data_IF_645233204724
#
_entry.id   IF_645233204724
#
_cell.length_a   1.000
_cell.length_b   1.000
_cell.length_c   1.000
_cell.angle_alpha   90.00
_cell.angle_beta   90.00
_cell.angle_gamma   90.00
#
_symmetry.space_group_name_H-M   'P 1'
#
loop_
_entity.id
_entity.type
_entity.pdbx_description
1 polymer ?
#
# COMPACT_ATOMS: atom_id res chain seq x y z
N UNK A 1 3.59 -35.48 -23.37
CA UNK A 1 4.82 -34.67 -23.67
C UNK A 1 4.69 -33.34 -22.71
N UNK A 2 2.99 -32.66 -23.05
CA UNK A 2 2.73 -31.26 -22.57
C UNK A 2 2.82 -31.55 -21.26
N UNK A 3 2.18 -32.63 -20.16
CA UNK A 3 2.34 -32.67 -18.84
C UNK A 3 3.74 -33.12 -18.23
N UNK A 4 4.51 -33.30 -19.43
CA UNK A 4 6.09 -33.45 -18.62
C UNK A 4 7.00 -32.20 -18.19
N UNK A 5 6.64 -31.30 -19.64
CA UNK A 5 7.60 -29.54 -19.48
C UNK A 5 6.58 -28.82 -18.19
N UNK A 6 5.39 -29.06 -18.32
CA UNK A 6 4.61 -28.36 -16.63
C UNK A 6 5.36 -28.59 -15.41
N UNK A 7 5.88 -29.90 -15.47
CA UNK A 7 6.17 -30.48 -14.78
C UNK A 7 7.41 -30.25 -13.66
N UNK A 8 8.34 -30.10 -15.34
CA UNK A 8 9.70 -29.58 -15.38
C UNK A 8 10.10 -28.18 -14.64
N UNK A 9 9.23 -27.37 -15.39
CA UNK A 9 9.01 -26.17 -15.13
C UNK A 9 8.44 -25.37 -13.62
N UNK A 10 7.39 -26.32 -13.25
CA UNK A 10 6.86 -26.18 -11.72
C UNK A 10 8.03 -26.50 -11.50
N UNK A 11 9.18 -27.81 -11.17
CA UNK A 11 10.22 -28.13 -10.05
C UNK A 11 11.28 -27.13 -10.55
N UNK A 12 11.68 -26.66 -11.55
CA UNK A 12 12.63 -25.23 -11.66
C UNK A 12 12.16 -24.11 -10.92
N UNK A 13 11.13 -23.91 -11.20
CA UNK A 13 10.29 -22.74 -10.03
C UNK A 13 10.39 -23.04 -8.74
N UNK A 14 10.48 -24.36 -8.19
CA UNK A 14 10.83 -24.54 -7.11
C UNK A 14 11.77 -24.55 -6.85
N UNK A 15 12.61 -24.95 -7.10
CA UNK A 15 14.33 -24.90 -7.01
C UNK A 15 14.70 -23.71 -7.07
N UNK A 16 14.26 -22.90 -7.78
CA UNK A 16 15.04 -20.95 -8.37
C UNK A 16 14.32 -20.54 -6.67
N UNK A 17 12.56 -20.59 -6.42
CA UNK A 17 12.64 -20.34 -4.83
C UNK A 17 13.20 -20.70 -3.26
N UNK A 18 13.77 -22.35 -4.14
CA UNK A 18 14.01 -22.79 -2.82
C UNK A 18 15.82 -22.26 -2.86
N UNK A 19 16.64 -21.74 -3.85
CA UNK A 19 18.11 -20.96 -4.04
C UNK A 19 18.26 -19.67 -3.29
N UNK A 20 16.68 -19.17 -3.54
CA UNK A 20 16.65 -17.78 -3.37
C UNK A 20 16.51 -17.73 -1.93
N UNK A 21 16.14 -18.88 -1.19
CA UNK A 21 15.44 -19.04 0.15
C UNK A 21 16.71 -19.23 1.17
N UNK A 22 17.73 -19.72 0.53
CA UNK A 22 19.03 -20.30 1.28
C UNK A 22 20.12 -18.77 1.08
N UNK A 23 19.52 -17.37 0.64
CA UNK A 23 20.85 -16.33 0.63
C UNK A 23 20.29 -15.82 2.14
N UNK A 24 21.06 -15.12 2.44
CA UNK A 24 20.95 -14.09 3.94
C UNK A 24 19.72 -13.24 3.94
N UNK A 25 18.63 -13.18 3.94
CA UNK A 25 17.15 -11.96 4.29
C UNK A 25 17.84 -11.27 5.13
N UNK A 26 17.33 -10.24 5.12
CA UNK A 26 17.67 -9.20 6.25
C UNK A 26 16.04 -8.76 6.15
N UNK A 27 15.76 -8.61 7.71
CA UNK A 27 14.22 -7.88 7.86
C UNK A 27 14.56 -6.71 7.71
N UNK A 28 13.08 -6.14 6.70
CA UNK A 28 12.03 -5.30 6.58
C UNK A 28 11.42 -4.49 7.68
N UNK A 29 11.41 -3.16 8.51
CA UNK A 29 10.49 -3.49 8.85
C UNK A 29 9.92 -1.53 8.15
N UNK A 30 8.48 -1.17 8.56
CA UNK A 30 7.74 -0.40 8.16
C UNK A 30 7.46 0.52 9.49
N UNK A 31 7.73 1.81 9.44
CA UNK A 31 7.58 2.52 11.03
C UNK A 31 6.46 3.48 10.45
N UNK A 32 5.43 4.12 11.22
CA UNK A 32 4.33 5.04 10.36
C UNK A 32 4.40 6.14 11.61
N UNK A 33 4.40 7.56 10.77
CA UNK A 33 4.52 8.46 11.94
C UNK A 33 3.32 9.49 11.40
N UNK A 34 2.50 9.88 11.99
CA UNK A 34 1.23 10.45 11.79
C UNK A 34 1.47 12.17 12.19
N UNK A 35 1.65 12.92 10.81
CA UNK A 35 1.58 14.40 10.91
C UNK A 35 0.78 15.19 11.02
N UNK A 36 0.31 15.67 12.00
CA UNK A 36 -1.40 16.87 12.41
C UNK A 36 -1.12 17.91 11.48
N UNK A 37 -2.39 18.43 11.12
CA UNK A 37 -2.46 19.91 10.44
C UNK A 37 -1.76 20.99 11.56
N UNK A 38 -1.71 20.63 12.81
CA UNK A 38 -1.00 21.44 13.74
C UNK A 38 0.60 21.37 13.70
N UNK A 39 0.99 20.55 12.81
CA UNK A 39 2.78 20.34 13.03
C UNK A 39 3.01 21.17 11.85
N UNK A 40 4.41 21.80 12.39
CA UNK A 40 5.35 22.94 11.84
C UNK A 40 5.25 22.73 10.18
N UNK A 41 6.01 21.36 10.01
CA UNK A 41 6.45 20.97 8.64
C UNK A 41 5.08 20.52 7.72
N UNK A 42 3.65 21.11 8.17
CA UNK A 42 2.33 20.00 7.45
C UNK A 42 1.85 20.79 6.45
N UNK A 43 2.22 22.22 6.44
CA UNK A 43 2.01 23.27 5.25
C UNK A 43 2.80 23.01 4.35
N UNK A 44 4.43 22.71 4.12
CA UNK A 44 5.54 22.24 3.39
C UNK A 44 5.14 21.22 2.80
N UNK A 45 4.61 19.63 3.72
CA UNK A 45 3.95 18.70 3.31
C UNK A 45 2.98 18.54 2.43
N UNK A 46 1.85 19.32 2.54
CA UNK A 46 0.98 19.99 1.80
C UNK A 46 1.23 20.37 0.01
N UNK A 47 2.24 21.23 0.24
CA UNK A 47 2.89 22.04 -1.01
C UNK A 47 3.65 20.53 -1.99
N UNK A 48 4.21 20.36 -0.81
CA UNK A 48 4.72 18.86 -1.79
C UNK A 48 3.86 18.04 -2.46
N UNK A 49 2.78 17.52 -1.66
CA UNK A 49 1.95 17.03 -2.21
C UNK A 49 1.32 16.97 -3.36
N UNK A 50 0.87 18.49 -3.48
CA UNK A 50 0.14 19.15 -4.83
C UNK A 50 1.39 19.28 -5.52
N UNK A 51 2.37 19.44 -5.68
CA UNK A 51 3.01 19.44 -6.54
C UNK A 51 3.69 18.07 -7.11
N UNK A 52 3.97 17.13 -6.39
CA UNK A 52 3.55 15.68 -6.59
C UNK A 52 2.59 15.26 -7.66
N UNK A 53 1.39 15.89 -6.97
CA UNK A 53 0.33 15.38 -8.07
C UNK A 53 0.41 16.36 -9.43
N UNK A 54 0.60 17.43 -9.62
CA UNK A 54 0.73 18.07 -10.79
C UNK A 54 1.97 17.31 -11.50
N UNK A 55 2.88 16.99 -11.12
CA UNK A 55 4.00 15.87 -11.55
C UNK A 55 3.51 14.81 -12.18
N UNK A 56 2.94 13.81 -11.40
CA UNK A 56 2.00 12.67 -12.49
C UNK A 56 1.47 13.43 -13.49
N UNK A 57 0.47 13.98 -12.75
CA UNK A 57 -0.50 14.22 -13.81
C UNK A 57 0.28 14.68 -15.33
N UNK A 58 1.39 15.53 -15.41
CA UNK A 58 2.13 16.24 -16.83
C UNK A 58 3.22 14.88 -17.07
N UNK A 59 3.47 13.54 -16.45
CA UNK A 59 4.33 13.00 -16.75
C UNK A 59 3.12 11.37 -17.48
N UNK A 60 2.22 11.59 -17.15
CA UNK A 60 1.48 10.87 -17.48
C UNK A 60 0.41 11.11 -18.61
N UNK A 61 0.00 12.24 -19.10
CA UNK A 61 -0.11 13.25 -20.22
C UNK A 61 0.79 12.84 -21.21
N UNK A 62 2.04 13.02 -21.38
CA UNK A 62 3.11 12.79 -21.43
C UNK A 62 3.20 11.43 -22.30
N UNK A 63 3.08 10.42 -21.68
CA UNK A 63 3.11 8.79 -21.92
C UNK A 63 2.09 8.85 -23.03
N UNK A 64 0.79 9.36 -22.11
CA UNK A 64 -0.45 9.01 -23.26
C UNK A 64 -0.74 9.70 -24.59
N UNK A 65 -0.05 10.78 -24.68
CA UNK A 65 0.07 11.30 -25.95
C UNK A 65 1.22 10.52 -26.93
N UNK A 66 2.13 10.08 -26.10
CA UNK A 66 2.88 9.13 -26.99
C UNK A 66 2.18 8.01 -27.71
N UNK A 67 1.74 7.33 -26.43
CA UNK A 67 0.89 5.93 -27.00
C UNK A 67 -0.40 6.21 -27.67
N UNK A 68 -0.86 7.33 -28.16
CA UNK A 68 -1.91 7.42 -29.11
C UNK A 68 -1.34 8.06 -30.13
N UNK A 69 -0.47 8.19 -30.42
CA UNK A 69 0.51 7.81 -31.94
C UNK A 69 1.39 7.00 -32.02
N UNK A 70 1.15 5.35 -31.18
CA UNK A 70 1.41 4.57 -31.58
C UNK A 70 2.86 3.84 -30.95
N UNK A 71 3.56 5.18 -30.26
CA UNK A 71 4.68 5.33 -29.33
C UNK A 71 4.46 4.56 -28.13
N UNK A 72 5.32 3.47 -27.91
CA UNK A 72 5.52 3.17 -26.34
C UNK A 72 6.74 4.30 -25.49
N UNK A 73 6.55 5.02 -24.66
CA UNK A 73 7.44 5.66 -23.78
C UNK A 73 8.01 4.93 -22.41
N UNK A 74 9.62 5.14 -22.46
CA UNK A 74 9.89 4.20 -21.37
C UNK A 74 10.02 5.32 -20.31
N UNK A 75 10.71 4.85 -19.18
CA UNK A 75 11.25 5.49 -18.05
C UNK A 75 11.80 7.25 -18.59
N UNK A 76 13.16 6.12 -19.01
CA UNK A 76 14.38 7.30 -19.54
C UNK A 76 13.90 8.00 -20.72
N UNK A 77 12.91 8.10 -21.62
CA UNK A 77 12.45 9.15 -22.22
C UNK A 77 11.26 9.71 -22.13
N UNK A 78 10.40 9.66 -20.84
CA UNK A 78 9.91 10.35 -19.99
C UNK A 78 10.69 11.26 -19.24
N UNK A 79 11.67 10.90 -18.24
CA UNK A 79 12.34 11.75 -17.39
C UNK A 79 13.24 12.53 -18.69
N UNK A 80 13.65 12.37 -20.15
CA UNK A 80 14.97 13.39 -21.06
C UNK A 80 13.55 14.54 -21.24
N UNK A 81 12.20 13.93 -21.77
CA UNK A 81 11.13 14.64 -22.21
C UNK A 81 11.13 15.70 -21.75
N UNK A 82 10.77 15.38 -19.78
CA UNK A 82 10.08 16.51 -19.30
C UNK A 82 11.69 17.60 -18.84
N UNK A 83 12.99 16.63 -19.07
CA UNK A 83 13.77 17.64 -18.49
C UNK A 83 14.53 18.59 -19.54
N UNK A 84 14.09 17.99 -21.15
CA UNK A 84 14.49 19.00 -22.41
C UNK A 84 13.19 20.04 -22.02
N UNK A 85 12.14 20.45 -21.28
CA UNK A 85 11.35 20.93 -21.61
C UNK A 85 11.27 21.96 -20.23
N UNK A 86 12.05 21.82 -19.62
CA UNK A 86 12.79 22.27 -18.55
C UNK A 86 12.82 24.22 -18.72
N UNK A 87 13.17 24.32 -19.90
CA UNK A 87 13.54 25.88 -20.07
C UNK A 87 12.16 26.80 -20.32
N UNK A 88 11.10 25.38 -21.11
CA UNK A 88 9.83 26.01 -21.54
C UNK A 88 9.38 26.90 -20.31
N UNK A 89 8.54 28.07 -20.85
CA UNK A 89 7.12 28.66 -19.91
C UNK A 89 6.20 27.72 -19.41
N UNK A 90 6.19 26.24 -20.15
CA UNK A 90 5.07 25.79 -19.78
C UNK A 90 5.50 24.68 -19.05
N UNK A 91 6.71 24.54 -18.77
CA UNK A 91 6.83 23.24 -18.04
C UNK A 91 8.24 23.34 -16.62
N UNK A 92 7.86 24.27 -16.47
CA UNK A 92 8.43 24.14 -14.65
C UNK A 92 8.12 23.38 -14.06
N UNK A 93 7.36 22.90 -13.53
CA UNK A 93 6.81 21.43 -13.19
C UNK A 93 8.25 20.46 -12.98
N UNK A 94 9.18 20.05 -13.34
CA UNK A 94 10.22 19.78 -13.25
C UNK A 94 11.00 20.21 -12.31
N UNK A 95 11.33 21.44 -12.44
CA UNK A 95 12.07 22.35 -11.16
C UNK A 95 11.20 22.35 -10.00
N UNK A 96 9.62 22.15 -9.71
CA UNK A 96 8.78 22.65 -8.89
C UNK A 96 9.37 21.88 -7.34
N UNK A 97 10.00 20.93 -7.24
CA UNK A 97 10.51 20.42 -6.31
C UNK A 97 11.35 20.56 -5.77
N UNK A 98 12.56 21.21 -6.04
CA UNK A 98 13.57 21.47 -5.68
C UNK A 98 14.40 20.29 -5.42
N UNK A 99 14.36 19.07 -6.06
CA UNK A 99 14.78 17.93 -5.93
C UNK A 99 14.50 17.06 -7.45
N UNK A 100 15.52 16.81 -7.98
CA UNK A 100 15.14 15.92 -9.05
C UNK A 100 15.16 13.98 -8.53
N UNK A 101 15.59 13.95 -7.70
CA UNK A 101 14.65 12.38 -7.12
C UNK A 101 13.46 12.22 -6.94
N UNK A 102 12.76 13.50 -6.55
CA UNK A 102 11.26 13.32 -5.88
C UNK A 102 10.86 13.27 -7.34
N UNK A 103 11.23 14.30 -8.45
CA UNK A 103 10.18 13.87 -9.35
C UNK A 103 10.49 12.48 -10.25
N UNK A 104 11.77 12.35 -10.20
CA UNK A 104 12.30 10.75 -10.86
C UNK A 104 10.79 9.47 -10.49
N UNK A 105 11.19 9.67 -9.00
CA UNK A 105 10.13 8.72 -8.33
C UNK A 105 8.68 8.59 -8.68
N UNK A 106 8.40 9.83 -9.06
CA UNK A 106 6.83 10.14 -9.61
C UNK A 106 6.63 9.50 -10.69
N UNK A 107 7.44 9.88 -11.31
CA UNK A 107 7.70 9.67 -12.89
C UNK A 107 7.73 8.12 -13.08
N UNK A 108 8.60 7.46 -12.51
CA UNK A 108 8.95 5.75 -12.28
C UNK A 108 7.45 5.37 -11.99
N UNK A 109 6.55 5.71 -11.04
CA UNK A 109 5.23 5.44 -10.85
C UNK A 109 3.95 5.62 -11.53
N UNK A 110 4.53 6.60 -12.84
CA UNK A 110 3.89 7.16 -14.09
C UNK A 110 3.79 5.55 -15.24
N UNK A 111 5.47 5.13 -15.35
CA UNK A 111 5.67 4.01 -16.25
C UNK A 111 5.08 2.88 -15.54
N UNK A 112 5.62 2.75 -14.51
CA UNK A 112 4.99 1.60 -13.30
C UNK A 112 3.37 1.13 -14.31
N UNK A 113 2.33 1.78 -13.66
CA UNK A 113 0.77 2.31 -13.89
C UNK A 113 0.65 1.85 -15.19
N UNK A 114 1.49 2.59 -16.12
CA UNK A 114 1.15 2.15 -17.69
C UNK A 114 1.72 0.75 -17.87
N UNK A 115 2.70 0.08 -17.25
CA UNK A 115 3.20 -0.91 -17.69
C UNK A 115 2.29 -1.98 -17.22
N UNK A 116 1.48 -1.89 -15.87
CA UNK A 116 0.89 -2.74 -15.28
C UNK A 116 -0.78 -2.64 -16.04
N UNK A 117 -1.37 -1.32 -16.43
CA UNK A 117 -2.22 -1.17 -17.54
C UNK A 117 -1.67 -2.23 -18.66
N UNK A 118 -0.82 -2.27 -19.43
CA UNK A 118 -0.48 -2.87 -20.45
C UNK A 118 -0.42 -4.33 -20.01
N UNK A 119 -0.05 -4.77 -19.32
CA UNK A 119 -0.30 -6.63 -18.75
C UNK A 119 -1.41 -6.86 -17.93
N UNK A 120 -1.78 -6.17 -17.53
CA UNK A 120 -3.74 -6.09 -17.63
C UNK A 120 -4.25 -6.71 -18.82
N UNK A 121 -4.15 -5.60 -19.62
CA UNK A 121 -4.94 -5.71 -20.93
C UNK A 121 -4.46 -6.98 -21.76
N UNK A 122 -3.09 -7.04 -21.74
CA UNK A 122 -2.81 -8.69 -22.71
C UNK A 122 -3.28 -9.77 -22.14
N UNK A 123 -3.56 -9.66 -20.58
CA UNK A 123 -3.84 -10.77 -20.00
C UNK A 123 -5.16 -10.93 -20.38
N UNK A 124 -5.88 -9.40 -19.80
CA UNK A 124 -7.51 -9.46 -20.67
C UNK A 124 -7.63 -10.13 -21.80
N UNK A 125 -6.90 -9.76 -23.16
CA UNK A 125 -7.03 -10.54 -24.26
C UNK A 125 -7.45 -11.60 -24.18
N UNK A 126 -6.53 -12.65 -23.66
CA UNK A 126 -6.08 -14.05 -23.05
C UNK A 126 -7.02 -14.83 -22.82
N UNK A 127 -7.81 -14.17 -21.68
CA UNK A 127 -9.22 -14.96 -20.55
C UNK A 127 -9.52 -13.72 -20.50
N UNK A 128 -10.62 -13.25 -21.11
CA UNK A 128 -11.43 -12.01 -20.53
C UNK A 128 -12.53 -12.34 -19.56
N UNK A 129 -12.87 -13.32 -19.19
CA UNK A 129 -13.81 -14.37 -18.30
C UNK A 129 -12.99 -14.11 -17.17
N UNK A 130 -11.64 -14.18 -16.35
CA UNK A 130 -11.31 -13.83 -15.33
C UNK A 130 -11.26 -12.69 -14.88
N UNK A 131 -11.59 -11.56 -15.56
CA UNK A 131 -12.34 -10.04 -15.17
C UNK A 131 -13.44 -9.33 -15.05
N UNK A 132 -13.53 -8.01 -14.35
CA UNK A 132 -14.97 -7.89 -14.23
C UNK A 132 -15.15 -7.09 -15.17
N UNK A 133 -14.32 -6.32 -16.33
CA UNK A 133 -14.43 -5.85 -17.37
C UNK A 133 -13.00 -5.23 -18.26
N UNK A 134 -13.06 -4.53 -19.10
CA UNK A 134 -12.13 -4.28 -20.14
C UNK A 134 -10.71 -3.67 -19.04
N UNK A 135 -9.65 -3.50 -18.68
CA UNK A 135 -9.10 -2.74 -18.35
C UNK A 135 -8.59 -1.68 -18.56
N UNK A 136 -9.39 -0.71 -17.77
CA UNK A 136 -9.20 0.88 -17.99
C UNK A 136 -7.77 1.83 -17.82
N UNK A 137 -7.13 2.68 -18.92
CA UNK A 137 -6.31 3.64 -19.51
C UNK A 137 -5.87 3.98 -17.57
N UNK A 138 -4.71 4.43 -16.86
CA UNK A 138 -4.71 5.23 -15.84
C UNK A 138 -5.36 6.62 -16.39
N UNK A 139 -6.15 6.95 -15.10
CA UNK A 139 -6.53 8.65 -15.45
C UNK A 139 -5.58 9.40 -15.05
N UNK A 140 -5.81 10.79 -15.10
CA UNK A 140 -5.46 11.77 -14.58
C UNK A 140 -6.25 12.12 -12.58
N UNK A 141 -5.10 12.01 -12.32
CA UNK A 141 -5.62 12.75 -10.38
C UNK A 141 -6.43 13.87 -10.84
N UNK A 142 -6.95 13.96 -9.51
CA UNK A 142 -8.26 14.96 -9.62
C UNK A 142 -7.02 16.35 -9.01
N UNK A 143 -7.52 17.58 -10.15
CA UNK A 143 -7.01 18.80 -10.25
C UNK A 143 -6.97 19.39 -9.00
N UNK A 144 -5.41 19.89 -8.45
CA UNK A 144 -5.56 20.45 -6.96
C UNK A 144 -5.43 19.25 -5.76
N UNK A 145 -5.58 17.69 -6.30
CA UNK A 145 -5.52 16.60 -5.42
C UNK A 145 -4.28 16.65 -5.08
N UNK A 146 -3.90 15.90 -4.05
CA UNK A 146 -2.68 15.43 -3.09
C UNK A 146 -1.82 14.34 -3.71
N UNK A 147 -0.68 14.07 -3.85
CA UNK A 147 -0.03 12.43 -4.27
C UNK A 147 0.83 12.21 -3.10
N UNK A 148 0.93 10.84 -2.84
CA UNK A 148 1.67 10.55 -1.83
C UNK A 148 3.53 10.53 -2.67
N UNK A 149 4.13 11.13 -1.64
CA UNK A 149 5.68 11.42 -2.01
C UNK A 149 6.27 10.52 -1.81
N UNK A 150 7.51 9.81 -2.82
CA UNK A 150 8.29 8.78 -2.74
C UNK A 150 9.58 9.57 -2.22
N UNK A 151 9.94 8.94 -1.29
CA UNK A 151 11.66 9.63 -0.71
C UNK A 151 12.74 8.60 -0.72
N UNK A 152 13.95 8.26 -1.48
CA UNK A 152 14.54 6.95 -1.67
C UNK A 152 15.75 7.41 -0.77
N UNK A 153 16.63 6.57 -0.44
CA UNK A 153 17.76 6.82 0.34
C UNK A 153 19.16 7.60 0.19
N UNK A 154 18.77 8.22 -1.27
CA UNK A 154 19.85 9.27 -1.80
C UNK A 154 19.24 10.43 -1.07
N UNK A 155 18.17 11.08 -0.66
CA UNK A 155 17.51 11.80 -0.41
C UNK A 155 17.14 11.74 1.22
N UNK A 156 16.66 11.40 1.50
CA UNK A 156 16.60 10.33 3.25
C UNK A 156 17.44 10.36 4.25
N UNK A 157 17.99 10.64 4.79
CA UNK A 157 19.54 10.39 5.44
C UNK A 157 18.77 10.09 7.14
N UNK A 158 19.86 8.92 7.43
CA UNK A 158 19.57 8.26 8.62
C UNK A 158 20.65 8.96 9.27
N UNK A 159 20.48 9.50 10.05
CA UNK A 159 21.68 10.28 11.43
C UNK A 159 22.02 9.47 12.79
N UNK A 160 22.82 9.56 13.47
CA UNK A 160 23.19 9.43 14.29
C UNK A 160 21.85 9.44 15.54
N UNK A 161 21.87 8.33 16.67
CA UNK A 161 20.70 8.69 17.49
C UNK A 161 19.35 7.71 16.81
N UNK A 162 19.27 7.36 15.60
CA UNK A 162 17.88 6.82 14.94
C UNK A 162 17.08 7.83 14.30
N UNK A 163 17.54 8.99 14.20
CA UNK A 163 17.00 9.97 13.48
C UNK A 163 16.98 9.70 11.52
N UNK A 164 16.01 9.80 11.33
CA UNK A 164 16.09 10.13 9.81
C UNK A 164 15.52 11.45 9.30
N UNK A 165 16.57 12.12 9.03
CA UNK A 165 16.25 13.55 8.35
C UNK A 165 15.77 13.69 6.44
N UNK A 166 15.10 14.40 6.17
CA UNK A 166 14.92 14.79 4.65
C UNK A 166 14.72 16.44 4.43
N UNK A 167 16.50 16.66 3.96
CA UNK A 167 16.65 17.99 3.72
C UNK A 167 16.20 18.69 2.93
N UNK A 168 15.49 18.15 2.37
CA UNK A 168 14.50 18.80 0.86
C UNK A 168 13.21 19.46 1.39
N UNK A 169 12.95 18.77 2.40
CA UNK A 169 11.60 19.16 3.35
C UNK A 169 12.31 20.01 4.89
N UNK A 170 13.39 20.78 4.25
CA UNK A 170 13.75 21.66 5.51
C UNK A 170 14.08 20.87 6.45
N UNK A 171 14.98 20.28 6.65
CA UNK A 171 15.26 18.94 7.49
C UNK A 171 14.45 18.44 8.76
N UNK A 172 13.20 18.27 7.83
CA UNK A 172 12.15 17.18 8.25
C UNK A 172 12.51 16.18 9.12
N UNK A 173 12.54 16.37 10.32
CA UNK A 173 13.10 14.95 11.38
C UNK A 173 11.94 13.97 11.32
N UNK A 174 12.53 12.65 11.48
CA UNK A 174 11.45 11.69 12.05
C UNK A 174 12.32 10.97 12.95
N UNK A 175 11.90 10.64 14.26
CA UNK A 175 12.66 9.80 15.22
C UNK A 175 12.12 8.38 15.16
N UNK A 176 12.77 7.63 14.97
CA UNK A 176 12.53 6.10 14.73
C UNK A 176 12.63 5.12 16.32
N UNK A 177 11.58 4.51 16.24
CA UNK A 177 11.47 3.91 17.64
C UNK A 177 12.84 2.55 17.57
N UNK A 178 12.90 2.06 16.52
CA UNK A 178 13.82 0.64 16.32
C UNK A 178 15.30 1.22 16.26
N UNK A 179 15.83 1.04 17.13
CA UNK A 179 17.46 1.88 17.06
C UNK A 179 18.14 1.13 16.14
N UNK A 180 18.09 -0.63 16.12
CA UNK A 180 18.95 -1.52 15.16
C UNK A 180 18.52 -1.17 13.85
N UNK A 181 18.09 0.42 13.23
CA UNK A 181 18.07 0.62 11.78
C UNK A 181 19.50 0.49 11.20
N UNK A 182 19.72 -0.05 10.14
CA UNK A 182 21.09 -0.17 9.47
C UNK A 182 20.80 0.64 8.23
N UNK A 183 19.70 0.66 7.25
CA UNK A 183 20.03 1.80 6.14
C UNK A 183 18.47 1.62 6.13
N UNK A 184 17.94 3.39 5.19
CA UNK A 184 16.81 3.40 4.87
C UNK A 184 16.50 3.18 3.50
N UNK A 185 15.69 2.56 3.17
CA UNK A 185 15.38 1.67 2.21
C UNK A 185 14.69 3.18 0.93
N UNK A 186 13.00 3.42 1.93
CA UNK A 186 12.32 5.06 1.21
C UNK A 186 11.56 4.77 2.22
N UNK A 187 11.25 6.50 2.27
CA UNK A 187 10.42 7.16 2.84
C UNK A 187 9.49 7.80 2.34
N UNK A 188 7.33 7.12 2.58
CA UNK A 188 6.70 7.28 2.06
C UNK A 188 5.82 8.46 2.21
N UNK A 189 5.50 9.52 2.12
CA UNK A 189 4.61 10.58 2.85
C UNK A 189 3.21 10.47 2.41
N UNK A 190 2.12 9.75 2.62
CA UNK A 190 0.69 9.74 2.00
C UNK A 190 0.09 10.72 3.02
N UNK A 191 -0.65 11.44 1.89
CA UNK A 191 -1.77 12.50 2.27
C UNK A 191 -3.43 11.54 2.70
N UNK A 192 -3.31 11.34 3.93
CA UNK A 192 -4.69 10.55 4.52
C UNK A 192 -5.54 11.60 5.39
N UNK A 193 -7.19 11.71 4.77
CA UNK A 193 -7.95 12.25 5.96
C UNK A 193 -7.51 13.60 6.27
N UNK A 194 -7.51 14.29 5.77
CA UNK A 194 -6.60 15.76 6.19
C UNK A 194 -5.49 16.04 6.87
N UNK A 195 -4.46 14.68 6.63
CA UNK A 195 -3.24 14.22 7.60
C UNK A 195 -1.82 13.72 6.68
N UNK A 196 -1.11 13.87 7.23
CA UNK A 196 -0.10 12.76 6.24
C UNK A 196 0.47 11.98 7.54
N UNK A 197 0.42 10.57 6.60
CA UNK A 197 1.23 8.90 7.43
C UNK A 197 2.37 9.10 6.47
N UNK A 198 3.68 8.89 7.34
CA UNK A 198 5.40 9.16 6.84
C UNK A 198 5.22 7.87 7.45
N UNK A 199 5.67 6.86 6.33
CA UNK A 199 5.96 5.52 6.47
C UNK A 199 7.61 5.11 5.69
N UNK A 200 8.08 4.82 6.84
CA UNK A 200 9.36 4.40 6.48
C UNK A 200 9.92 3.18 6.67
N UNK A 201 10.44 2.65 5.52
CA UNK A 201 10.72 1.74 5.21
C UNK A 201 12.10 1.43 5.62
N UNK A 202 12.70 0.74 6.66
CA UNK A 202 14.26 0.71 6.30
C UNK A 202 14.58 -1.01 6.51
N UNK A 203 15.72 -1.15 7.17
CA UNK A 203 16.38 -2.48 7.06
C UNK A 203 16.68 -2.50 8.58
N UNK A 204 16.72 -3.98 9.06
CA UNK A 204 17.92 -4.58 10.68
C UNK A 204 18.80 -4.83 10.18
N UNK A 205 20.07 -5.20 11.16
CA UNK A 205 20.63 -6.32 11.54
C UNK A 205 19.81 -7.42 11.64
N UNK A 206 18.43 -7.43 11.87
CA UNK A 206 18.04 -9.21 11.97
C UNK A 206 18.13 -10.03 10.88
N UNK A 207 18.31 -11.15 10.62
CA UNK A 207 18.71 -12.06 9.74
C UNK A 207 16.81 -13.06 9.72
N UNK A 208 16.32 -12.96 8.71
CA UNK A 208 15.24 -14.15 8.58
C UNK A 208 16.28 -15.80 8.33
N UNK A 209 14.86 -15.87 9.55
CA UNK A 209 15.28 -17.22 10.00
C UNK A 209 13.87 -17.79 9.23
N UNK A 210 14.52 -18.88 8.17
CA UNK A 210 13.35 -19.78 7.93
C UNK A 210 13.31 -20.87 8.35
N UNK A 211 11.85 -21.54 9.04
CA UNK A 211 11.60 -22.44 9.33
C UNK A 211 11.64 -23.54 8.03
N UNK A 212 12.03 -24.79 8.09
CA UNK A 212 11.95 -25.35 7.43
C UNK A 212 10.33 -26.24 7.49
N UNK A 213 9.62 -26.68 6.52
CA UNK A 213 8.67 -27.85 6.77
C UNK A 213 8.83 -29.20 7.76
N UNK A 214 7.99 -28.79 9.11
CA UNK A 214 8.20 -30.28 9.79
C UNK A 214 6.48 -31.01 10.25
N UNK A 215 5.53 -30.09 8.52
CA UNK A 215 4.55 -31.23 8.55
C UNK A 215 3.68 -30.64 9.59
N UNK A 216 3.49 -29.76 10.41
CA UNK A 216 2.51 -28.86 11.11
C UNK A 216 2.12 -27.61 10.55
N UNK A 217 0.85 -27.97 10.59
CA UNK A 217 -0.03 -26.44 9.75
C UNK A 217 -1.10 -26.02 10.43
N UNK A 218 -1.52 -24.61 10.21
CA UNK A 218 -2.08 -24.12 10.98
C UNK A 218 -3.14 -23.25 9.66
N UNK A 219 -4.34 -23.49 9.65
CA UNK A 219 -5.30 -23.29 8.51
C UNK A 219 -6.08 -21.79 9.49
N UNK A 220 -6.32 -20.95 8.81
CA UNK A 220 -7.05 -19.51 8.71
C UNK A 220 -8.02 -19.69 8.03
N UNK A 221 -9.17 -19.57 8.93
CA UNK A 221 -10.83 -19.30 7.61
C UNK A 221 -11.15 -17.94 8.52
N UNK A 222 -10.90 -16.65 7.31
CA UNK A 222 -11.15 -15.20 7.68
C UNK A 222 -12.69 -15.13 7.46
N UNK A 223 -13.21 -15.24 8.26
CA UNK A 223 -14.75 -14.96 8.48
C UNK A 223 -15.57 -13.31 8.93
N UNK A 224 -17.24 -13.09 9.11
CA UNK A 224 -17.55 -12.27 9.06
C UNK A 224 -17.96 -12.04 11.05
N UNK A 225 -18.16 -12.40 11.77
CA UNK A 225 -18.38 -13.02 12.56
C UNK A 225 -17.56 -12.91 14.07
N UNK A 226 -16.87 -14.03 13.43
CA UNK A 226 -14.80 -14.50 13.96
C UNK A 226 -14.43 -14.12 13.01
N UNK A 227 -13.57 -13.00 13.13
CA UNK A 227 -12.16 -12.27 12.13
C UNK A 227 -11.54 -13.63 11.36
N UNK A 228 -11.04 -14.22 12.99
CA UNK A 228 -10.96 -15.59 11.66
C UNK A 228 -11.01 -17.02 12.63
N UNK A 229 -11.06 -18.41 12.33
CA UNK A 229 -11.09 -19.62 12.69
C UNK A 229 -9.86 -20.38 12.97
N UNK A 230 -8.78 -20.69 13.50
CA UNK A 230 -7.79 -21.18 13.67
C UNK A 230 -8.11 -22.66 13.76
N UNK A 231 -7.36 -23.94 12.73
CA UNK A 231 -7.47 -25.06 13.03
C UNK A 231 -5.93 -25.46 12.60
N UNK A 232 -5.33 -26.95 13.47
CA UNK A 232 -4.40 -27.24 12.74
C UNK A 232 -4.39 -28.99 13.06
N UNK A 233 -3.43 -29.34 12.53
CA UNK A 233 -3.53 -30.70 12.21
C UNK A 233 -2.39 -31.44 13.56
N UNK A 234 -2.32 -30.78 14.52
CA UNK A 234 -0.88 -30.83 15.49
C UNK A 234 -1.77 -31.65 16.55
N UNK A 235 -1.81 -32.66 16.96
CA UNK A 235 -2.09 -33.34 18.37
C UNK A 235 -2.34 -32.50 19.16
N UNK A 236 -3.65 -32.13 20.07
CA UNK A 236 -4.28 -31.46 21.01
C UNK A 236 -3.81 -30.31 20.87
N UNK A 237 -4.15 -29.61 19.62
CA UNK A 237 -4.47 -28.61 19.42
C UNK A 237 -5.75 -28.17 19.84
N UNK A 238 -6.09 -26.85 20.44
CA UNK A 238 -7.53 -26.82 20.69
C UNK A 238 -8.05 -25.45 19.26
N UNK A 239 -9.08 -25.75 18.81
CA UNK A 239 -9.05 -24.54 17.52
C UNK A 239 -9.66 -23.08 18.45
N UNK A 240 -9.28 -22.30 17.81
CA UNK A 240 -9.27 -20.87 18.53
C UNK A 240 -10.33 -20.03 17.20
N UNK A 241 -10.99 -19.46 17.87
CA UNK A 241 -11.51 -18.46 17.66
C UNK A 241 -11.43 -16.34 17.35
N UNK A 242 -10.78 -15.53 16.50
CA UNK A 242 -10.67 -14.33 16.97
C UNK A 242 -12.00 -14.14 17.02
N UNK A 243 -12.46 -13.33 17.79
CA UNK A 243 -13.62 -12.84 17.90
C UNK A 243 -13.59 -11.62 16.68
N UNK A 244 -14.92 -11.06 15.65
CA UNK A 244 -14.61 -10.29 14.45
C UNK A 244 -15.76 -9.15 14.88
N UNK A 245 -16.26 -9.15 16.41
CA UNK A 245 -17.54 -8.19 16.80
C UNK A 245 -16.80 -6.51 17.19
N UNK A 246 -15.42 -6.85 17.57
CA UNK A 246 -14.92 -5.51 17.29
C UNK A 246 -15.18 -4.65 16.28
N UNK A 247 -14.30 -4.98 14.89
CA UNK A 247 -14.33 -4.45 13.38
C UNK A 247 -16.08 -4.27 13.29
N UNK A 248 -17.29 -4.92 13.66
CA UNK A 248 -18.26 -4.78 13.22
C UNK A 248 -18.67 -3.30 14.31
N UNK A 249 -18.55 -3.90 15.10
CA UNK A 249 -19.14 -2.36 16.10
C UNK A 249 -18.51 -0.59 15.53
N UNK A 250 -16.94 -1.05 15.26
CA UNK A 250 -16.21 -0.11 14.93
C UNK A 250 -16.92 0.21 13.63
N UNK A 251 -17.50 -0.38 12.87
CA UNK A 251 -17.78 0.28 11.64
C UNK A 251 -19.45 0.81 11.69
N UNK A 252 -19.82 0.15 12.98
CA UNK A 252 -20.96 0.30 13.01
C UNK A 252 -21.49 1.89 13.17
N UNK A 253 -20.50 1.74 14.50
CA UNK A 253 -20.33 3.05 14.98
C UNK A 253 -19.90 3.94 13.93
N UNK A 254 -19.35 3.64 13.06
CA UNK A 254 -18.67 4.78 11.72
C UNK A 254 -19.77 5.23 10.74
N UNK A 255 -20.60 4.35 10.61
CA UNK A 255 -21.31 4.37 10.10
C UNK A 255 -22.45 5.45 10.07
N UNK A 256 -23.11 5.05 11.54
CA UNK A 256 -23.95 5.79 11.93
C UNK A 256 -23.79 7.73 12.33
N UNK A 257 -22.52 7.71 12.68
CA UNK A 257 -22.04 8.81 12.47
C UNK A 257 -21.69 9.58 11.35
N UNK A 258 -21.48 8.75 10.83
CA UNK A 258 -20.86 9.67 9.17
C UNK A 258 -22.66 9.94 8.56
N UNK A 259 -23.58 9.10 8.69
CA UNK A 259 -24.74 9.35 8.22
C UNK A 259 -25.33 10.75 9.43
N UNK A 260 -25.36 10.64 10.61
CA UNK A 260 -25.61 12.03 10.91
C UNK A 260 -24.53 13.67 10.80
N UNK A 261 -23.37 12.80 10.44
CA UNK A 261 -22.53 14.30 9.63
C UNK A 261 -22.99 14.92 8.24
N UNK A 262 -23.27 13.53 7.59
CA UNK A 262 -24.09 14.29 6.37
C UNK A 262 -25.43 14.45 6.24
N UNK A 263 -26.23 14.50 7.52
CA UNK A 263 -27.69 15.23 7.71
C UNK A 263 -27.25 16.40 8.03
N UNK A 264 -26.30 16.53 8.92
CA UNK A 264 -26.28 18.09 9.19
C UNK A 264 -25.61 19.01 8.42
N UNK A 265 -24.71 18.56 7.30
CA UNK A 265 -24.04 19.03 6.02
C UNK A 265 -25.37 19.11 4.87
N UNK A 266 -25.84 20.39 4.52
CA UNK A 266 -26.94 20.30 3.18
C UNK A 266 -25.56 20.19 2.39
N UNK A 267 -25.46 18.58 1.55
CA UNK A 267 -24.75 18.35 0.58
C UNK A 267 -24.85 18.87 -0.57
N UNK A 268 -25.74 19.41 -1.01
CA UNK A 268 -26.15 19.96 -2.59
C UNK A 268 -25.09 21.11 -2.54
N UNK A 269 -24.54 21.58 -1.62
CA UNK A 269 -23.91 23.11 -1.92
C UNK A 269 -22.23 23.03 -1.32
N UNK A 270 -21.51 22.03 -0.92
CA UNK A 270 -20.55 21.98 -0.22
C UNK A 270 -19.37 20.32 -0.41
N UNK A 271 -18.40 20.10 -0.60
CA UNK A 271 -17.55 19.17 -1.07
C UNK A 271 -18.00 17.94 0.38
N UNK A 272 -18.20 17.47 0.30
CA UNK A 272 -18.52 15.79 0.73
C UNK A 272 -17.41 15.79 1.67
N UNK A 273 -16.57 16.27 2.08
CA UNK A 273 -15.87 16.22 3.30
C UNK A 273 -15.68 17.86 4.27
N UNK A 274 -15.12 17.32 5.24
CA UNK A 274 -15.69 18.20 6.48
C UNK A 274 -14.43 17.61 7.73
N UNK A 275 -13.71 18.58 8.67
CA UNK A 275 -13.22 18.14 9.77
C UNK A 275 -13.02 16.90 10.16
N UNK A 276 -14.42 16.97 10.74
CA UNK A 276 -15.20 16.06 11.57
C UNK A 276 -15.28 14.82 11.16
N UNK A 277 -15.44 14.53 9.77
CA UNK A 277 -15.51 13.73 8.78
C UNK A 277 -13.89 13.06 8.81
N UNK A 278 -12.89 13.51 8.33
CA UNK A 278 -11.55 13.33 8.21
C UNK A 278 -11.01 12.66 9.39
N UNK A 279 -11.22 13.55 11.16
CA UNK A 279 -11.06 12.88 12.12
C UNK A 279 -11.95 11.36 12.47
N UNK A 280 -13.33 11.54 11.70
CA UNK A 280 -14.02 10.27 12.19
C UNK A 280 -13.47 9.04 11.30
N UNK A 281 -12.90 9.04 10.08
CA UNK A 281 -12.21 8.37 9.19
C UNK A 281 -11.08 7.69 9.32
N UNK A 282 -10.12 8.87 9.95
CA UNK A 282 -8.65 8.66 10.40
C UNK A 282 -9.28 7.49 11.86
N UNK A 283 -9.87 7.73 12.66
CA UNK A 283 -10.24 7.05 13.64
C UNK A 283 -10.33 5.83 14.08
N UNK A 284 -11.56 5.47 12.60
CA UNK A 284 -11.71 3.97 12.02
C UNK A 284 -10.31 3.38 11.65
N UNK A 285 -10.03 4.09 10.83
CA UNK A 285 -8.86 3.20 10.14
C UNK A 285 -7.67 2.81 11.48
N UNK A 286 -7.26 3.95 12.41
CA UNK A 286 -6.56 3.37 13.34
C UNK A 286 -6.55 2.03 14.14
N UNK A 287 -8.54 2.29 14.53
CA UNK A 287 -8.37 1.16 15.21
C UNK A 287 -8.47 -0.49 14.32
N UNK A 288 -9.39 -0.29 13.37
CA UNK A 288 -9.28 -1.60 12.05
C UNK A 288 -7.54 -2.32 12.32
N UNK A 289 -6.79 -0.85 12.17
CA UNK A 289 -5.36 -1.32 11.81
C UNK A 289 -4.66 -2.11 13.42
N UNK A 290 -5.16 -1.52 14.14
CA UNK A 290 -4.65 -2.05 15.56
C UNK A 290 -5.55 -3.48 15.87
N UNK A 291 -6.91 -3.49 15.64
CA UNK A 291 -6.73 -4.98 15.55
C UNK A 291 -6.00 -6.02 14.67
N UNK A 292 -6.26 -5.97 13.53
CA UNK A 292 -5.27 -6.31 12.46
C UNK A 292 -3.94 -6.78 12.89
N UNK A 293 -3.31 -5.61 13.92
CA UNK A 293 -1.92 -6.30 13.87
C UNK A 293 -2.12 -6.56 15.65
N UNK A 294 -3.33 -6.34 16.32
CA UNK A 294 -3.31 -7.61 17.33
C UNK A 294 -3.57 -9.38 17.13
N UNK A 295 -4.32 -9.23 16.02
CA UNK A 295 -4.99 -10.20 15.46
C UNK A 295 -3.78 -11.17 15.01
N UNK A 296 -3.05 -10.69 13.82
CA UNK A 296 -1.61 -10.96 13.66
C UNK A 296 -0.86 -11.76 14.74
N UNK A 297 -0.58 -10.96 15.18
CA UNK A 297 0.28 -11.25 16.03
C UNK A 297 -0.26 -12.31 16.81
N UNK A 298 -1.33 -12.55 17.79
CA UNK A 298 -2.22 -13.18 18.45
C UNK A 298 -2.08 -14.78 17.63
N UNK A 299 -2.41 -14.77 16.06
CA UNK A 299 -2.06 -15.83 15.38
C UNK A 299 -0.76 -16.42 15.21
N UNK A 300 0.51 -15.41 14.88
CA UNK A 300 2.01 -16.03 14.87
C UNK A 300 2.12 -16.70 16.15
N UNK A 301 1.81 -15.53 17.60
CA UNK A 301 2.25 -16.50 19.01
C UNK A 301 1.99 -17.55 19.25
N UNK A 302 0.45 -17.92 18.33
CA UNK A 302 0.00 -19.80 18.92
C UNK A 302 0.81 -20.40 17.59
N UNK A 303 0.78 -20.20 16.59
CA UNK A 303 1.67 -21.01 15.38
C UNK A 303 3.33 -21.19 15.96
N UNK A 304 3.49 -20.18 16.76
CA UNK A 304 5.14 -20.62 17.41
C UNK A 304 5.23 -21.60 18.72
N UNK A 305 4.32 -21.32 19.55
CA UNK A 305 4.17 -22.06 20.72
C UNK A 305 3.79 -23.67 20.39
N UNK A 306 3.03 -23.78 19.31
CA UNK A 306 2.92 -25.07 18.58
C UNK A 306 3.85 -25.18 18.37
N UNK A 307 4.58 -25.27 18.14
CA UNK A 307 5.71 -25.28 17.48
C UNK A 307 5.80 -25.45 15.52
N UNK A 308 4.34 -24.24 14.83
CA UNK A 308 3.92 -24.82 13.26
C UNK A 308 4.69 -24.05 12.50
N UNK A 309 4.94 -24.81 11.80
CA UNK A 309 5.81 -24.23 10.42
C UNK A 309 5.23 -23.30 9.11
N UNK A 310 4.39 -23.82 9.35
CA UNK A 310 3.27 -23.67 7.99
C UNK A 310 2.34 -23.02 7.82
N UNK A 311 1.61 -21.39 8.14
CA UNK A 311 0.37 -21.21 8.26
C UNK A 311 -0.23 -21.42 6.60
N UNK A 312 -1.62 -21.53 6.75
CA UNK A 312 -2.52 -21.65 5.18
C UNK A 312 -3.91 -20.77 5.35
N UNK A 313 -3.78 -19.91 4.96
CA UNK A 313 -5.15 -18.90 4.68
C UNK A 313 -5.99 -19.10 3.48
N UNK A 314 -7.33 -18.95 3.89
CA UNK A 314 -8.11 -19.21 3.36
C UNK A 314 -8.46 -17.92 2.33
N UNK A 315 -8.24 -18.51 1.01
CA UNK A 315 -8.63 -16.99 -0.28
C UNK A 315 -9.61 -17.11 -0.91
N UNK A 316 -10.87 -16.89 -0.83
CA UNK A 316 -11.69 -17.48 -1.76
C UNK A 316 -11.68 -15.86 -2.56
N UNK A 317 -11.27 -16.30 -3.94
CA UNK A 317 -11.13 -15.33 -5.44
C UNK A 317 -12.80 -14.83 -5.70
N UNK A 318 -12.64 -13.75 -5.71
CA UNK A 318 -14.25 -13.28 -6.33
C UNK A 318 -15.15 -12.96 -5.18
N UNK A 319 -15.04 -13.69 -4.15
CA UNK A 319 -16.30 -13.68 -2.96
C UNK A 319 -16.86 -12.46 -2.89
N UNK A 320 -16.03 -11.26 -2.95
CA UNK A 320 -16.51 -9.68 -2.68
C UNK A 320 -17.12 -9.24 -3.40
N UNK A 321 -16.71 -9.75 -4.97
CA UNK A 321 -17.15 -9.71 -6.28
C UNK A 321 -18.93 -9.63 -6.61
N UNK A 322 -19.34 -11.24 -6.11
CA UNK A 322 -20.42 -11.87 -6.43
C UNK A 322 -21.75 -11.76 -5.15
N UNK A 323 -20.93 -11.92 -4.24
CA UNK A 323 -21.60 -11.49 -3.28
C UNK A 323 -22.87 -10.47 -3.31
N UNK A 324 -24.34 -10.48 -3.24
CA UNK A 324 -25.30 -9.60 -3.27
C UNK A 324 -26.09 -10.17 -2.04
N UNK A 325 -25.25 -10.13 -0.79
CA UNK A 325 -26.07 -10.11 0.90
C UNK A 325 -27.45 -9.01 1.18
N UNK A 326 -27.66 -7.95 0.19
CA UNK A 326 -28.09 -7.35 0.41
C UNK A 326 -27.55 -6.17 1.11
N UNK A 327 -28.17 -4.76 1.25
CA UNK A 327 -27.28 -3.51 1.70
C UNK A 327 -26.81 -3.51 2.69
N UNK A 328 -27.44 -3.89 4.25
CA UNK A 328 -26.66 -3.82 5.22
C UNK A 328 -25.51 -5.03 5.17
N UNK A 329 -25.51 -6.46 4.88
CA UNK A 329 -24.82 -7.11 4.97
C UNK A 329 -23.70 -6.75 4.13
N UNK A 330 -23.83 -6.45 2.65
CA UNK A 330 -23.23 -6.11 1.71
C UNK A 330 -21.94 -5.04 2.14
N UNK A 331 -22.16 -4.25 2.97
CA UNK A 331 -21.58 -3.28 3.90
C UNK A 331 -20.63 -3.88 4.95
N UNK A 332 -21.27 -4.64 5.49
CA UNK A 332 -20.34 -4.70 6.73
C UNK A 332 -19.50 -5.94 6.04
N UNK A 333 -19.54 -7.00 4.69
CA UNK A 333 -18.60 -7.33 3.82
C UNK A 333 -18.02 -6.56 3.36
N UNK A 334 -17.64 -5.46 2.98
CA UNK A 334 -16.86 -4.65 2.21
C UNK A 334 -15.63 -4.26 2.81
N UNK A 335 -16.24 -3.69 3.79
CA UNK A 335 -15.83 -2.81 4.91
C UNK A 335 -14.36 -3.61 5.70
N UNK A 336 -14.55 -4.46 5.72
CA UNK A 336 -13.23 -5.81 6.11
C UNK A 336 -12.37 -5.91 5.66
#
# INVERSE_FOLDING_TARGET
MRKQKSNRKRKENFDERRKKLTEIQYEYLVERHVVKPSHSHFKLLDEFAHKANNVYNQGLYRVRQALFKGQWMTYSQLDASLKESRNARDCMIYSSMNNVHLVQQILRTVTQNMTSWKKARDAYKKAPHKFTGRPKLPSYRKKGGKSTLYIDNQVAKLREGGFVEIPVLNGFPIELQHRETTAIQQVRIVPQHNRFVVEVVYKTNRKIIYKDDNCRYMSIDPGLDNAFALASNVEGFTPVLINGRPIKSINQYYNKERARLYKAHDLSKQPRTSKRLDRLEFKRDQKINQFAHEASKRIVDIALSHDIATIVIGKNKGQKRSVNLGKAMSQQTVDK
#
